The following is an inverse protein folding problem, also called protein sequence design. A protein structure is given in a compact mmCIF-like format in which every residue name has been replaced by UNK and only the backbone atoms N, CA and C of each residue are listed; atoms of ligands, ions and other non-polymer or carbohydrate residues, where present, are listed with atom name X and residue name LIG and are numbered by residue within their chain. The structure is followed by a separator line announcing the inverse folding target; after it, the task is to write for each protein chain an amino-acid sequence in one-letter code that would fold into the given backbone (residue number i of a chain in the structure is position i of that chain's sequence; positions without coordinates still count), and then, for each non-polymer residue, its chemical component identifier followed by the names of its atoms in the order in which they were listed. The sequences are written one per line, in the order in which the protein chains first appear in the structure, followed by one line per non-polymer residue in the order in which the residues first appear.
data_IF_907796155296
#
_entry.id   IF_907796155296
#
_cell.length_a   1.000
_cell.length_b   1.000
_cell.length_c   1.000
_cell.angle_alpha   90.00
_cell.angle_beta   90.00
_cell.angle_gamma   90.00
#
_symmetry.space_group_name_H-M   'P 1'
#
loop_
_entity.id
_entity.type
_entity.pdbx_description
1 polymer ?
#
# COMPACT_ATOMS: atom_id res chain seq x y z
N UNK A 1 -19.56 -21.77 -26.57
CA UNK A 1 -19.70 -21.24 -25.47
C UNK A 1 -20.12 -19.29 -25.94
N UNK A 2 -20.98 -18.75 -25.56
CA UNK A 2 -21.57 -17.62 -25.42
C UNK A 2 -20.73 -17.06 -25.25
N UNK A 3 -20.72 -15.32 -25.78
CA UNK A 3 -19.99 -14.44 -24.72
C UNK A 3 -20.46 -14.01 -23.65
N UNK A 4 -19.47 -13.93 -22.70
CA UNK A 4 -20.28 -13.76 -21.35
C UNK A 4 -19.31 -12.36 -20.66
N UNK A 5 -19.85 -11.59 -19.33
CA UNK A 5 -19.72 -10.24 -18.94
C UNK A 5 -19.89 -10.99 -17.21
N UNK A 6 -18.83 -10.60 -16.93
CA UNK A 6 -19.08 -10.64 -15.03
C UNK A 6 -18.03 -9.19 -14.46
N UNK A 7 -18.13 -9.10 -13.48
CA UNK A 7 -17.38 -8.46 -12.17
C UNK A 7 -16.37 -9.21 -11.86
N UNK A 8 -14.59 -8.99 -12.12
CA UNK A 8 -13.96 -9.60 -11.77
C UNK A 8 -12.78 -8.51 -10.75
N UNK A 9 -12.16 -9.21 -10.15
CA UNK A 9 -11.23 -8.47 -9.06
C UNK A 9 -9.72 -9.16 -9.82
N UNK A 10 -8.81 -7.38 -9.71
CA UNK A 10 -7.74 -8.09 -10.40
C UNK A 10 -6.70 -7.89 -9.23
N UNK A 11 -5.83 -8.59 -8.87
CA UNK A 11 -4.60 -8.22 -7.53
C UNK A 11 -3.79 -8.42 -8.30
N UNK A 12 -3.21 -6.95 -8.55
CA UNK A 12 -1.79 -6.15 -8.66
C UNK A 12 -1.13 -6.32 -7.85
N UNK A 13 0.29 -6.68 -8.54
CA UNK A 13 1.28 -7.06 -7.38
C UNK A 13 2.14 -5.47 -6.70
N UNK A 14 2.28 -4.70 -7.69
CA UNK A 14 1.99 -2.84 -7.11
C UNK A 14 1.57 -1.91 -8.22
N UNK A 15 1.36 -0.83 -7.53
CA UNK A 15 0.59 0.32 -8.19
C UNK A 15 1.80 1.68 -8.09
N UNK A 16 2.69 2.12 -8.67
CA UNK A 16 3.84 2.60 -8.53
C UNK A 16 3.90 3.73 -8.85
N UNK A 17 3.39 5.08 -8.00
CA UNK A 17 3.78 6.11 -8.68
C UNK A 17 4.29 7.08 -9.76
N UNK A 18 3.98 7.61 -9.75
CA UNK A 18 4.90 8.19 -11.66
C UNK A 18 6.03 8.94 -11.01
N UNK A 19 6.32 9.60 -9.67
CA UNK A 19 7.81 9.69 -9.43
C UNK A 19 7.08 9.28 -7.02
N UNK A 20 8.27 8.92 -6.72
CA UNK A 20 8.47 8.78 -5.16
C UNK A 20 8.22 10.07 -4.56
N UNK A 21 7.59 10.00 -3.38
CA UNK A 21 8.60 11.08 -2.48
C UNK A 21 9.39 11.32 -2.54
N UNK A 22 9.73 12.87 -1.95
CA UNK A 22 11.37 13.35 -2.40
C UNK A 22 11.48 14.31 -2.81
N UNK A 23 12.93 15.33 -2.69
CA UNK A 23 12.91 16.27 -3.23
C UNK A 23 13.88 16.18 -5.05
N UNK A 24 13.39 16.78 -5.78
CA UNK A 24 13.60 16.93 -7.01
C UNK A 24 14.08 18.10 -7.83
N UNK A 25 14.51 17.99 -8.92
CA UNK A 25 15.37 19.18 -9.40
C UNK A 25 15.01 18.99 -11.10
N UNK A 26 14.71 19.74 -11.86
CA UNK A 26 14.46 19.78 -13.66
C UNK A 26 15.17 20.86 -13.95
N UNK A 27 16.17 20.39 -14.96
CA UNK A 27 17.21 20.97 -15.41
C UNK A 27 16.75 21.23 -16.67
N UNK A 28 16.21 22.90 -17.13
CA UNK A 28 15.54 23.47 -18.65
C UNK A 28 16.75 23.75 -19.56
N UNK A 29 17.08 23.31 -20.80
CA UNK A 29 17.49 23.55 -21.31
C UNK A 29 17.23 23.87 -22.97
N UNK A 30 17.24 25.09 -23.68
CA UNK A 30 16.38 25.29 -24.67
C UNK A 30 17.67 25.50 -25.77
N UNK A 31 17.53 24.80 -26.87
CA UNK A 31 18.56 25.00 -28.34
C UNK A 31 17.19 25.64 -29.25
N UNK A 32 17.78 26.37 -29.86
CA UNK A 32 16.89 26.76 -31.35
C UNK A 32 18.08 26.81 -32.62
N UNK A 33 16.97 26.14 -33.38
CA UNK A 33 17.88 25.81 -34.81
C UNK A 33 16.97 26.06 -35.99
N UNK A 34 17.06 26.87 -37.04
CA UNK A 34 16.83 27.54 -38.02
C UNK A 34 17.72 27.98 -39.03
N UNK A 35 17.56 27.96 -40.50
CA UNK A 35 18.27 28.58 -41.64
C UNK A 35 18.34 29.77 -40.90
N UNK A 36 19.58 30.43 -40.42
CA UNK A 36 20.56 31.38 -40.64
C UNK A 36 20.51 31.65 -38.97
N UNK A 37 19.72 30.60 -38.18
CA UNK A 37 20.55 30.92 -36.74
C UNK A 37 22.06 30.21 -35.98
N UNK A 38 22.92 31.41 -35.53
CA UNK A 38 24.16 30.41 -35.52
C UNK A 38 24.00 29.85 -33.82
N UNK A 39 24.92 29.01 -34.16
CA UNK A 39 25.15 28.21 -32.81
C UNK A 39 25.24 28.63 -31.24
N UNK A 40 25.18 30.09 -31.30
CA UNK A 40 25.11 30.66 -30.28
C UNK A 40 23.34 30.72 -29.33
N UNK A 41 22.88 29.91 -30.03
CA UNK A 41 21.27 29.81 -29.50
C UNK A 41 20.90 28.83 -28.52
N UNK A 42 22.03 28.36 -27.81
CA UNK A 42 21.10 28.02 -26.28
C UNK A 42 20.99 28.60 -25.11
N UNK A 43 19.77 28.85 -24.84
CA UNK A 43 19.59 29.41 -23.13
C UNK A 43 19.93 28.58 -22.38
N UNK A 44 20.46 29.28 -21.43
CA UNK A 44 21.07 29.18 -19.94
C UNK A 44 19.97 27.90 -19.72
N UNK A 45 20.59 26.98 -19.31
CA UNK A 45 19.24 26.19 -18.12
C UNK A 45 18.98 26.64 -16.84
N UNK A 46 17.40 26.69 -16.69
CA UNK A 46 17.18 27.34 -15.35
C UNK A 46 16.86 25.81 -14.41
N UNK A 47 17.29 25.49 -13.35
CA UNK A 47 17.35 24.30 -12.70
C UNK A 47 15.92 25.27 -11.34
N UNK A 48 15.03 24.15 -11.47
CA UNK A 48 13.57 24.79 -10.50
C UNK A 48 13.70 23.48 -9.80
N UNK A 49 13.92 23.62 -8.46
CA UNK A 49 13.55 22.51 -7.53
C UNK A 49 12.34 22.13 -6.62
N UNK A 50 11.64 21.40 -6.70
CA UNK A 50 10.13 20.96 -5.92
C UNK A 50 10.62 19.52 -5.53
N UNK A 51 9.25 19.72 -4.57
CA UNK A 51 9.39 18.23 -3.69
C UNK A 51 7.81 17.70 -4.12
N UNK A 52 7.65 16.10 -3.79
CA UNK A 52 6.86 15.37 -3.96
C UNK A 52 6.48 15.24 -2.45
N UNK A 53 5.44 15.51 -2.44
CA UNK A 53 5.24 15.27 -0.81
C UNK A 53 4.35 13.73 -0.57
N UNK A 54 4.76 12.86 0.44
CA UNK A 54 4.54 11.57 0.61
C UNK A 54 4.05 11.72 2.13
N UNK A 55 3.20 10.52 2.87
CA UNK A 55 2.62 10.59 4.15
C UNK A 55 4.08 9.94 4.65
N UNK A 56 4.89 10.34 6.07
CA UNK A 56 5.75 9.30 6.43
C UNK A 56 5.55 9.16 8.19
N UNK A 57 5.39 10.10 8.94
CA UNK A 57 5.10 10.09 10.33
C UNK A 57 3.80 10.34 10.55
N UNK A 58 2.87 10.02 9.87
CA UNK A 58 1.37 10.76 10.15
C UNK A 58 0.40 9.96 8.72
N UNK A 59 -0.46 9.54 9.05
CA UNK A 59 -1.78 8.74 8.12
C UNK A 59 -2.75 9.95 8.08
N UNK A 60 -3.32 10.17 6.83
CA UNK A 60 -4.57 10.93 7.03
C UNK A 60 -5.59 10.34 6.87
N UNK A 61 -6.66 10.32 7.97
CA UNK A 61 -7.43 9.04 7.90
C UNK A 61 -8.48 9.02 6.92
N UNK A 62 -8.78 9.93 5.54
CA UNK A 62 -9.29 9.95 4.30
C UNK A 62 -8.29 9.06 3.56
N UNK A 63 -6.88 8.78 3.92
CA UNK A 63 -6.06 8.02 3.09
C UNK A 63 -6.49 6.66 3.06
N UNK A 64 -7.03 6.20 4.56
CA UNK A 64 -7.73 4.68 4.96
C UNK A 64 -9.07 4.64 4.14
N UNK A 65 -9.44 3.25 3.65
CA UNK A 65 -10.59 3.19 2.96
C UNK A 65 -11.36 2.15 3.97
N UNK A 66 -10.44 1.09 4.24
CA UNK A 66 -11.52 0.07 5.80
C UNK A 66 -10.09 -0.40 6.52
N UNK A 67 -10.45 -0.86 7.45
CA UNK A 67 -9.32 -1.73 8.45
C UNK A 67 -10.67 -2.36 9.14
N UNK A 68 -9.75 -3.89 8.93
CA UNK A 68 -10.39 -5.31 9.48
C UNK A 68 -9.30 -6.01 10.04
N UNK A 69 -9.76 -6.67 11.32
CA UNK A 69 -10.99 -6.56 11.89
C UNK A 69 -10.45 -5.01 12.31
N UNK A 70 -12.25 -4.46 12.74
CA UNK A 70 -12.85 -3.31 13.30
C UNK A 70 -11.72 -2.84 14.83
N UNK A 71 -11.45 -1.64 14.66
CA UNK A 71 -10.53 -1.00 16.08
C UNK A 71 -11.51 -1.41 17.34
N UNK A 72 -11.15 -1.85 18.30
CA UNK A 72 -11.11 -2.63 19.31
C UNK A 72 -12.49 -3.82 19.37
N UNK A 73 -12.29 -4.59 18.29
CA UNK A 73 -13.49 -4.95 18.41
C UNK A 73 -13.88 -6.58 18.84
N UNK A 74 -14.12 -6.78 19.91
CA UNK A 74 -14.19 -8.28 20.05
C UNK A 74 -15.28 -9.85 19.38
N UNK A 75 -14.43 -10.10 18.97
CA UNK A 75 -15.03 -11.49 18.10
C UNK A 75 -13.65 -12.54 17.80
N UNK A 76 -14.26 -13.85 17.49
CA UNK A 76 -13.39 -14.54 16.84
C UNK A 76 -12.92 -14.45 15.25
N UNK A 77 -11.61 -13.72 15.53
CA UNK A 77 -10.58 -12.71 14.64
C UNK A 77 -9.51 -13.80 14.63
N UNK A 78 -9.10 -15.01 15.16
CA UNK A 78 -8.05 -16.09 14.67
C UNK A 78 -8.07 -16.56 13.30
N UNK A 79 -8.77 -16.38 12.65
CA UNK A 79 -9.41 -17.20 11.47
C UNK A 79 -9.24 -15.71 10.23
N UNK A 80 -8.58 -15.12 10.68
CA UNK A 80 -8.91 -13.60 9.45
C UNK A 80 -7.63 -13.23 9.62
N UNK A 81 -6.36 -12.89 8.74
CA UNK A 81 -5.78 -12.01 8.38
C UNK A 81 -5.71 -10.84 8.71
N UNK A 82 -5.44 -10.07 9.58
CA UNK A 82 -5.99 -8.24 9.68
C UNK A 82 -5.33 -7.65 8.64
N UNK A 83 -6.17 -6.76 8.22
CA UNK A 83 -6.17 -5.91 7.06
C UNK A 83 -6.02 -4.44 6.96
N UNK A 84 -5.77 -3.69 6.32
CA UNK A 84 -5.96 -2.39 6.02
C UNK A 84 -5.85 -2.29 4.34
N UNK A 85 -6.46 -1.40 4.26
CA UNK A 85 -7.15 -0.65 3.14
C UNK A 85 -7.16 0.70 2.46
N UNK A 86 -5.96 1.24 1.86
CA UNK A 86 -5.24 2.51 1.67
C UNK A 86 -6.23 2.85 0.30
N UNK A 87 -7.41 4.00 0.20
CA UNK A 87 -7.84 4.43 -1.23
C UNK A 87 -6.88 5.34 -1.72
N UNK A 88 -5.69 5.63 -1.40
CA UNK A 88 -4.43 6.14 -1.78
C UNK A 88 -3.87 4.91 -2.23
N UNK A 89 -4.18 4.73 -3.64
CA UNK A 89 -3.46 3.21 -4.20
C UNK A 89 -1.80 3.32 -3.72
N UNK A 90 -1.49 4.31 -4.13
CA UNK A 90 0.10 4.28 -4.33
C UNK A 90 1.26 4.55 -3.53
N UNK A 91 0.44 4.71 -1.64
CA UNK A 91 0.76 5.00 -1.17
C UNK A 91 1.96 4.06 -0.26
N UNK A 92 1.60 2.51 -0.40
CA UNK A 92 2.67 1.51 -0.16
C UNK A 92 3.67 2.00 -1.16
N UNK A 93 4.00 2.29 -1.97
CA UNK A 93 5.11 2.30 -2.98
C UNK A 93 5.71 3.65 -3.15
N UNK A 94 5.53 5.11 -2.35
CA UNK A 94 5.87 5.77 -2.19
C UNK A 94 7.09 6.42 -1.62
N UNK A 95 7.79 5.53 -0.75
CA UNK A 95 9.24 5.36 -0.20
C UNK A 95 9.67 4.01 -0.62
N UNK A 96 11.19 4.06 -0.22
CA UNK A 96 11.80 2.90 -0.26
C UNK A 96 12.28 2.38 0.98
N UNK A 97 12.58 0.91 0.99
CA UNK A 97 12.79 0.09 2.25
C UNK A 97 14.32 0.05 2.04
N UNK A 98 15.20 0.51 1.01
CA UNK A 98 16.04 -0.09 0.98
C UNK A 98 17.14 1.11 -0.02
N UNK A 99 17.95 1.36 0.06
CA UNK A 99 18.56 1.38 -1.27
C UNK A 99 18.92 0.14 -2.40
N UNK A 100 18.85 0.68 -3.37
CA UNK A 100 19.07 -0.57 -4.05
C UNK A 100 20.62 -0.80 -4.26
N UNK A 101 20.96 -2.07 -4.40
CA UNK A 101 22.57 -2.39 -4.71
C UNK A 101 23.17 -2.25 -5.61
N UNK A 102 22.65 -1.78 -6.76
CA UNK A 102 22.79 -0.92 -8.39
C UNK A 102 21.83 -0.78 -9.03
N UNK A 103 21.75 -0.45 -10.22
CA UNK A 103 20.93 0.16 -11.54
C UNK A 103 19.76 -0.84 -11.58
N UNK A 104 20.49 -2.38 -11.53
CA UNK A 104 19.25 -3.61 -12.07
C UNK A 104 18.35 -3.75 -11.02
N UNK A 105 18.74 -3.72 -10.09
CA UNK A 105 17.91 -3.40 -8.68
C UNK A 105 16.64 -2.21 -8.17
N UNK A 106 17.13 -1.38 -9.05
CA UNK A 106 16.31 -0.05 -8.46
C UNK A 106 14.68 -0.84 -8.98
N UNK A 107 14.14 -1.19 -10.09
CA UNK A 107 12.94 -1.96 -9.88
C UNK A 107 12.47 -2.78 -8.71
N UNK A 108 13.21 -3.51 -8.67
CA UNK A 108 13.24 -4.72 -7.86
C UNK A 108 12.91 -4.08 -6.19
N UNK A 109 13.23 -2.93 -5.61
CA UNK A 109 13.31 -2.69 -4.12
C UNK A 109 12.01 -1.44 -4.91
N UNK A 110 12.09 -0.66 -5.78
CA UNK A 110 10.63 0.32 -5.84
C UNK A 110 9.44 -0.62 -5.76
N UNK A 111 9.56 -1.41 -6.36
CA UNK A 111 8.04 -3.11 -6.07
C UNK A 111 8.18 -2.99 -4.78
N UNK A 112 8.73 -2.67 -3.79
CA UNK A 112 8.53 -3.14 -2.18
C UNK A 112 7.99 -2.33 -1.70
N UNK A 113 6.90 -2.43 -0.79
CA UNK A 113 6.22 -1.47 -0.19
C UNK A 113 6.89 -1.41 1.65
N UNK A 114 7.28 0.33 1.43
CA UNK A 114 7.51 0.81 2.71
C UNK A 114 7.11 0.42 3.88
N UNK A 115 5.79 0.04 4.06
CA UNK A 115 5.11 -0.63 5.00
C UNK A 115 4.68 -2.23 5.35
N UNK A 116 4.20 -2.36 6.50
CA UNK A 116 3.96 -3.96 7.04
C UNK A 116 3.23 -3.50 8.02
N UNK A 117 1.75 -4.16 8.07
CA UNK A 117 1.16 -4.61 8.97
C UNK A 117 1.85 -5.41 9.98
N UNK A 118 1.85 -5.61 11.16
CA UNK A 118 2.32 -6.71 12.29
C UNK A 118 1.05 -6.79 12.95
N UNK A 119 1.00 -7.92 13.42
CA UNK A 119 0.40 -8.62 14.84
C UNK A 119 1.04 -8.76 15.49
N UNK A 120 0.98 -8.50 17.01
CA UNK A 120 1.40 -8.39 18.29
C UNK A 120 0.22 -9.16 19.26
N UNK A 121 0.75 -10.09 19.85
CA UNK A 121 -0.02 -10.81 21.51
C UNK A 121 0.34 -9.65 22.62
N UNK A 122 0.14 -10.33 23.31
CA UNK A 122 0.03 -9.91 24.61
C UNK A 122 1.51 -10.11 25.39
N UNK A 123 2.29 -8.62 25.54
CA UNK A 123 3.67 -9.58 26.14
C UNK A 123 4.72 -8.94 25.32
N UNK A 124 4.47 -8.78 23.84
CA UNK A 124 5.07 -8.91 22.79
C UNK A 124 5.96 -7.52 22.91
N UNK A 125 4.78 -6.30 23.17
CA UNK A 125 5.49 -4.85 23.05
C UNK A 125 6.11 -4.61 24.66
N UNK A 126 7.03 -3.81 24.09
CA UNK A 126 7.31 -3.50 25.44
C UNK A 126 7.53 -1.43 26.12
N UNK A 127 7.84 -1.18 26.71
CA UNK A 127 7.78 0.47 27.53
C UNK A 127 9.37 0.75 26.53
N UNK A 128 9.17 1.97 25.58
CA UNK A 128 9.92 2.83 24.95
C UNK A 128 11.52 3.49 25.81
N UNK A 129 12.53 3.22 25.41
CA UNK A 129 13.81 3.74 26.37
C UNK A 129 14.32 2.76 27.28
N UNK A 130 13.58 2.13 27.32
CA UNK A 130 13.97 1.14 28.84
C UNK A 130 15.00 -0.03 27.90
N UNK A 131 16.31 -0.42 28.19
CA UNK A 131 16.88 -1.78 28.03
C UNK A 131 16.32 -3.07 27.96
N UNK A 132 16.96 -3.54 26.76
CA UNK A 132 16.38 -5.27 26.98
C UNK A 132 16.81 -5.55 28.23
N UNK A 133 16.24 -5.94 29.76
CA UNK A 133 16.73 -6.99 30.59
C UNK A 133 16.21 -8.40 29.73
N UNK A 134 17.31 -8.50 28.99
CA UNK A 134 17.36 -10.08 29.78
C UNK A 134 17.66 -11.25 30.46
N UNK A 135 16.48 -10.86 31.47
CA UNK A 135 16.15 -11.89 32.96
C UNK A 135 14.58 -12.29 32.89
N UNK A 136 14.28 -12.44 32.59
CA UNK A 136 12.96 -13.32 33.10
C UNK A 136 13.45 -13.75 34.22
N UNK A 137 13.24 -12.85 35.08
CA UNK A 137 13.00 -12.79 36.83
C UNK A 137 11.65 -13.44 36.55
N UNK A 138 11.01 -14.90 36.74
CA UNK A 138 9.91 -15.18 37.15
C UNK A 138 9.50 -15.18 38.57
N UNK A 139 9.30 -14.01 39.08
CA UNK A 139 8.54 -13.66 40.41
C UNK A 139 7.84 -14.74 40.29
N UNK A 140 7.52 -16.05 40.82
CA UNK A 140 5.88 -16.73 41.02
C UNK A 140 5.88 -15.62 42.27
N UNK A 141 4.97 -14.53 42.14
CA UNK A 141 4.26 -14.26 43.54
C UNK A 141 3.48 -14.93 43.99
N UNK A 142 3.65 -16.08 45.21
CA UNK A 142 2.70 -16.24 46.00
C UNK A 142 2.74 -15.05 47.09
N UNK A 143 2.10 -14.53 46.65
CA UNK A 143 1.40 -13.13 47.90
C UNK A 143 0.32 -12.27 46.64
N UNK A 144 -0.69 -12.47 47.67
CA UNK A 144 -1.91 -11.65 47.28
C UNK A 144 -1.66 -10.57 48.14
N UNK A 145 -1.17 -9.40 47.60
CA UNK A 145 -1.29 -7.75 47.99
C UNK A 145 -2.64 -7.47 47.09
N UNK A 146 -3.64 -7.14 47.45
CA UNK A 146 -4.24 -5.79 47.42
C UNK A 146 -3.61 -4.44 46.89
N UNK A 147 -2.81 -4.09 45.63
CA UNK A 147 -2.62 -3.12 45.44
C UNK A 147 -3.10 -2.30 43.83
N UNK A 148 -3.55 -0.76 44.66
CA UNK A 148 -4.48 0.03 43.32
C UNK A 148 -4.15 -0.08 41.85
N UNK A 149 -5.39 -0.19 41.20
CA UNK A 149 -5.19 -0.20 39.33
C UNK A 149 -4.76 1.04 38.92
N UNK A 150 -3.65 1.52 39.29
CA UNK A 150 -3.62 3.21 39.14
C UNK A 150 -1.77 3.34 38.12
N UNK A 151 -1.32 2.73 38.43
CA UNK A 151 -0.13 2.86 37.70
C UNK A 151 0.72 1.88 36.76
N UNK A 152 0.10 0.63 36.83
CA UNK A 152 0.78 -0.59 35.93
C UNK A 152 0.05 -0.69 34.77
N UNK A 153 -1.51 -0.44 34.98
CA UNK A 153 -2.32 -0.61 33.87
C UNK A 153 -1.93 0.78 32.69
N UNK A 154 -1.54 2.01 33.02
CA UNK A 154 -0.83 2.94 32.02
C UNK A 154 0.08 2.47 31.51
N UNK A 155 1.10 1.56 32.14
CA UNK A 155 2.14 1.51 30.90
C UNK A 155 1.76 0.34 30.38
N UNK A 156 1.32 -0.62 30.36
CA UNK A 156 0.78 -1.45 29.84
C UNK A 156 0.13 -0.98 28.31
N UNK A 157 -1.14 -0.14 28.84
CA UNK A 157 -1.54 0.58 27.79
C UNK A 157 -0.68 1.77 26.61
N UNK A 158 0.13 2.21 27.42
CA UNK A 158 1.51 2.73 26.40
C UNK A 158 2.17 2.26 26.30
N UNK A 159 2.67 0.85 26.37
CA UNK A 159 3.54 0.31 25.40
C UNK A 159 2.17 -0.21 24.48
N UNK A 160 1.49 -0.75 24.61
CA UNK A 160 0.13 -1.04 23.47
C UNK A 160 0.21 -0.37 22.39
N UNK A 161 -0.46 0.93 22.87
CA UNK A 161 -0.59 2.27 22.03
C UNK A 161 -0.09 2.76 21.06
N UNK A 162 1.54 2.49 21.59
CA UNK A 162 2.75 2.96 21.41
C UNK A 162 2.55 4.72 22.31
N UNK A 163 4.23 4.48 22.25
CA UNK A 163 4.44 6.43 22.67
C UNK A 163 4.25 7.41 21.60
N UNK A 164 3.64 8.81 21.59
CA UNK A 164 3.58 9.68 20.79
C UNK A 164 5.03 10.40 21.04
N UNK A 165 5.84 11.06 20.21
CA UNK A 165 6.77 11.47 20.87
C UNK A 165 7.51 12.80 18.92
N UNK A 166 8.09 13.45 19.51
CA UNK A 166 8.37 14.65 18.51
C UNK A 166 9.95 13.52 17.77
N UNK A 167 9.82 13.73 16.41
CA UNK A 167 11.17 13.53 15.67
C UNK A 167 12.23 13.50 16.05
N UNK A 168 12.91 14.87 16.69
CA UNK A 168 14.09 15.52 17.50
C UNK A 168 13.71 14.73 18.60
N UNK A 169 13.14 14.05 18.99
CA UNK A 169 13.70 13.20 20.61
C UNK A 169 13.66 11.53 20.45
N UNK A 170 12.83 11.33 19.53
CA UNK A 170 13.03 10.03 18.99
C UNK A 170 14.76 9.86 18.35
N UNK A 171 15.18 10.46 17.23
CA UNK A 171 16.87 10.23 17.23
C UNK A 171 17.47 10.83 17.76
N UNK A 172 16.77 11.07 18.91
CA UNK A 172 17.88 10.81 20.65
C UNK A 172 17.67 9.92 21.04
N UNK A 173 17.14 8.90 21.05
CA UNK A 173 16.84 8.04 21.44
C UNK A 173 18.02 6.41 22.20
N UNK A 174 18.46 6.90 23.37
CA UNK A 174 19.92 6.12 23.22
C UNK A 174 19.94 4.68 22.94
N UNK A 175 19.54 3.88 22.18
CA UNK A 175 18.94 2.62 22.10
C UNK A 175 18.91 2.64 20.29
N UNK A 176 18.47 3.59 19.95
CA UNK A 176 18.28 3.89 18.16
C UNK A 176 19.58 3.13 17.42
N UNK A 177 18.90 2.25 17.37
CA UNK A 177 20.21 1.60 16.38
C UNK A 177 19.61 2.14 14.66
N UNK A 178 20.26 2.67 14.08
CA UNK A 178 19.89 3.09 12.36
C UNK A 178 20.69 1.80 11.57
N UNK A 179 20.41 2.01 10.49
CA UNK A 179 21.26 1.32 9.46
C UNK A 179 22.83 1.15 9.13
N UNK A 180 23.17 0.13 9.67
CA UNK A 180 24.99 -0.20 9.16
C UNK A 180 25.49 0.76 8.78
N UNK A 181 25.03 1.74 7.55
CA UNK A 181 25.43 2.68 6.66
C UNK A 181 25.79 3.88 7.88
N UNK A 182 24.83 3.91 9.07
CA UNK A 182 24.61 5.14 9.72
C UNK A 182 23.33 6.05 9.29
N UNK A 183 22.81 5.62 8.19
CA UNK A 183 21.75 6.37 8.01
C UNK A 183 21.00 6.75 8.52
N UNK A 184 20.76 8.43 8.64
CA UNK A 184 19.63 9.19 9.26
C UNK A 184 18.58 9.14 8.13
N UNK A 185 16.91 9.20 8.45
CA UNK A 185 15.86 9.62 7.93
C UNK A 185 16.19 11.16 7.70
N UNK A 186 16.46 11.59 6.69
CA UNK A 186 17.01 12.72 5.93
C UNK A 186 15.11 13.45 5.84
N UNK A 187 14.96 14.84 6.48
CA UNK A 187 13.73 15.49 6.91
C UNK A 187 13.60 15.66 5.08
N UNK A 188 12.45 15.59 4.81
CA UNK A 188 12.40 16.48 3.29
C UNK A 188 11.96 18.65 3.87
N UNK A 189 11.69 18.56 2.53
CA UNK A 189 11.57 19.80 2.48
C UNK A 189 10.76 20.47 3.64
N UNK A 190 9.50 19.75 3.47
CA UNK A 190 8.13 19.97 4.48
C UNK A 190 8.69 19.71 5.84
N UNK A 191 9.59 18.79 5.86
CA UNK A 191 9.46 18.21 7.38
C UNK A 191 10.19 18.82 8.27
N UNK A 192 9.93 18.80 9.59
CA UNK A 192 10.48 19.29 11.28
C UNK A 192 10.72 18.34 11.92
N UNK A 193 11.42 18.83 12.71
CA UNK A 193 12.25 17.99 14.18
C UNK A 193 10.90 18.26 15.15
N UNK A 194 9.68 19.30 14.67
CA UNK A 194 8.47 18.59 16.27
C UNK A 194 7.82 17.66 15.30
N UNK A 195 7.73 17.60 14.32
CA UNK A 195 7.09 16.58 14.04
C UNK A 195 6.62 14.98 14.78
N UNK A 196 5.18 14.93 14.83
CA UNK A 196 5.10 13.98 15.69
C UNK A 196 5.07 12.40 15.43
N UNK A 197 5.32 11.55 15.96
CA UNK A 197 5.61 9.85 15.54
C UNK A 197 5.21 9.23 16.50
N UNK A 198 4.62 7.80 16.48
CA UNK A 198 4.07 7.17 17.23
C UNK A 198 5.09 6.13 17.36
N UNK A 199 5.50 5.51 18.71
CA UNK A 199 6.71 4.60 18.71
C UNK A 199 6.48 3.40 19.64
N UNK A 200 6.65 2.29 18.94
CA UNK A 200 6.25 1.11 19.67
C UNK A 200 8.02 0.39 19.86
N UNK A 201 7.85 -0.09 21.02
CA UNK A 201 9.07 -0.82 21.22
C UNK A 201 9.11 -2.66 21.02
N UNK A 202 9.97 -3.32 20.69
CA UNK A 202 9.54 -4.14 20.12
C UNK A 202 11.18 -5.06 20.02
N UNK A 203 11.11 -6.45 20.65
CA UNK A 203 12.74 -7.31 20.71
C UNK A 203 12.39 -6.88 19.27
N UNK A 204 13.95 -7.05 18.92
CA UNK A 204 14.71 -7.38 17.43
C UNK A 204 14.71 -8.85 17.16
N UNK A 205 14.86 -9.41 18.26
CA UNK A 205 14.50 -10.98 17.81
C UNK A 205 13.28 -11.69 16.92
N UNK A 206 12.30 -10.96 18.33
CA UNK A 206 10.60 -10.83 17.63
C UNK A 206 10.67 -10.15 16.22
N UNK A 207 10.92 -8.81 16.12
CA UNK A 207 10.54 -8.11 14.64
C UNK A 207 11.87 -8.82 13.68
N UNK A 208 12.45 -9.40 13.50
CA UNK A 208 13.13 -10.11 12.85
C UNK A 208 12.33 -11.42 12.26
N UNK A 209 11.91 -12.01 13.20
CA UNK A 209 10.69 -13.44 12.79
C UNK A 209 9.29 -12.58 11.71
N UNK A 210 8.89 -11.53 12.51
CA UNK A 210 8.15 -10.81 12.08
C UNK A 210 7.99 -10.48 10.23
N UNK A 211 9.50 -9.84 10.33
CA UNK A 211 9.29 -9.28 9.02
C UNK A 211 9.60 -9.91 7.80
N UNK A 212 9.42 -9.99 6.56
CA UNK A 212 9.81 -10.91 5.12
C UNK A 212 10.91 -10.29 4.86
N UNK A 213 11.45 -10.94 3.61
CA UNK A 213 13.33 -10.99 3.46
C UNK A 213 12.78 -11.31 2.19
N UNK A 214 13.68 -10.71 1.24
CA UNK A 214 14.05 -10.82 -0.24
C UNK A 214 12.65 -10.86 -0.78
N UNK A 215 11.94 -11.44 -1.37
CA UNK A 215 10.82 -12.04 -2.66
C UNK A 215 9.87 -11.16 -2.30
N UNK A 216 10.23 -11.92 -0.60
CA UNK A 216 8.22 -12.38 -0.49
C UNK A 216 7.77 -10.58 0.55
N UNK A 217 9.15 -9.78 0.70
CA UNK A 217 8.82 -8.10 0.80
C UNK A 217 7.82 -7.66 -0.35
N UNK A 218 7.78 -7.92 -1.37
CA UNK A 218 6.80 -7.67 -2.67
C UNK A 218 5.37 -7.83 -2.17
N UNK A 219 5.23 -9.13 -1.20
CA UNK A 219 4.20 -9.38 -0.78
C UNK A 219 3.54 -8.65 0.53
N UNK A 220 3.99 -7.87 1.01
CA UNK A 220 3.50 -7.00 2.33
C UNK A 220 2.24 -6.23 1.78
N UNK A 221 2.21 -6.16 0.42
CA UNK A 221 1.08 -5.21 -0.20
C UNK A 221 0.71 -5.16 -1.59
N UNK A 222 -0.76 -5.46 -2.09
CA UNK A 222 -0.86 -5.69 -3.79
C UNK A 222 -1.96 -4.74 -3.55
N UNK A 223 -1.72 -4.13 -5.15
CA UNK A 223 -3.08 -3.57 -5.29
C UNK A 223 -4.24 -4.11 -5.92
N UNK A 224 -5.72 -3.74 -5.43
CA UNK A 224 -6.89 -4.62 -5.57
C UNK A 224 -7.02 -3.65 -6.89
N UNK A 225 -7.47 -3.41 -7.90
CA UNK A 225 -8.71 -3.22 -9.18
C UNK A 225 -10.22 -3.77 -8.88
N UNK A 226 -11.33 -3.68 -8.88
CA UNK A 226 -12.78 -4.11 -9.71
C UNK A 226 -12.99 -3.49 -11.02
N UNK A 227 -13.12 -4.68 -11.94
CA UNK A 227 -13.08 -4.47 -13.49
C UNK A 227 -14.18 -4.89 -13.73
N UNK A 228 -14.82 -4.75 -14.98
CA UNK A 228 -15.60 -5.79 -15.75
C UNK A 228 -14.88 -7.09 -16.75
N UNK A 229 -15.14 -8.35 -16.89
CA UNK A 229 -14.30 -9.14 -17.89
C UNK A 229 -15.49 -9.53 -18.82
N UNK A 230 -15.15 -9.38 -20.07
CA UNK A 230 -15.68 -9.54 -21.04
C UNK A 230 -14.89 -10.97 -21.79
N UNK A 231 -15.61 -12.10 -21.65
CA UNK A 231 -15.14 -13.41 -22.34
C UNK A 231 -15.67 -13.65 -23.88
N UNK A 232 -15.11 -12.99 -25.30
CA UNK A 232 -15.43 -13.08 -25.94
C UNK A 232 -15.14 -14.33 -26.79
N UNK A 233 -16.18 -15.10 -27.39
CA UNK A 233 -15.90 -16.74 -27.73
C UNK A 233 -16.09 -16.49 -29.38
N UNK A 234 -16.01 -15.46 -30.07
CA UNK A 234 -16.47 -14.96 -31.35
C UNK A 234 -14.91 -14.46 -31.41
N UNK A 235 -14.38 -14.70 -33.37
CA UNK A 235 -13.37 -13.84 -33.90
C UNK A 235 -13.53 -11.98 -33.99
N UNK A 236 -13.07 -10.97 -33.35
CA UNK A 236 -13.55 -10.07 -33.91
C UNK A 236 -13.33 -9.17 -35.80
N UNK A 237 -14.76 -8.82 -35.81
CA UNK A 237 -14.21 -8.20 -37.23
C UNK A 237 -13.77 -6.53 -37.52
N UNK A 238 -12.94 -6.55 -36.39
CA UNK A 238 -12.51 -4.90 -36.33
C UNK A 238 -11.66 -5.30 -34.76
N UNK A 239 -10.43 -3.95 -35.00
CA UNK A 239 -9.46 -4.42 -33.52
C UNK A 239 -10.31 -3.04 -32.49
N UNK A 240 -11.85 -3.44 -32.49
CA UNK A 240 -11.98 -2.28 -31.33
C UNK A 240 -13.25 -2.80 -31.28
N UNK A 241 -14.14 -2.95 -29.64
CA UNK A 241 -15.16 -3.07 -29.17
C UNK A 241 -16.02 -1.84 -28.68
N UNK A 242 -16.62 -1.45 -28.69
CA UNK A 242 -17.73 -0.85 -28.19
C UNK A 242 -18.47 -1.22 -27.29
N UNK A 243 -18.48 -0.67 -25.46
CA UNK A 243 -19.77 -0.99 -25.24
C UNK A 243 -20.44 0.40 -24.46
N UNK A 244 -21.53 0.07 -23.86
CA UNK A 244 -22.53 0.99 -23.01
C UNK A 244 -22.72 0.53 -21.78
N UNK A 245 -23.01 1.06 -20.42
CA UNK A 245 -23.59 0.80 -19.14
C UNK A 245 -24.74 1.95 -19.41
N UNK A 246 -25.52 1.19 -18.84
CA UNK A 246 -26.91 1.86 -18.47
C UNK A 246 -27.33 1.50 -16.98
N UNK A 247 -27.48 2.71 -16.19
CA UNK A 247 -28.11 2.82 -15.11
C UNK A 247 -29.57 2.19 -15.10
N UNK A 248 -30.52 1.49 -13.75
CA UNK A 248 -31.82 0.65 -13.12
C UNK A 248 -32.86 1.79 -14.28
N UNK A 249 -32.50 3.38 -14.18
CA UNK A 249 -33.07 4.42 -15.26
C UNK A 249 -33.19 3.88 -16.63
N UNK A 250 -32.12 3.78 -17.22
CA UNK A 250 -32.01 3.57 -18.50
C UNK A 250 -30.54 4.80 -19.07
N UNK A 251 -29.73 5.50 -18.15
CA UNK A 251 -29.64 6.83 -18.29
C UNK A 251 -27.83 5.78 -18.53
N UNK A 252 -27.26 6.79 -19.35
CA UNK A 252 -25.93 6.30 -19.75
C UNK A 252 -24.99 6.51 -18.58
N UNK A 253 -24.38 5.49 -18.01
CA UNK A 253 -23.59 5.33 -16.85
C UNK A 253 -22.37 5.29 -17.37
N UNK A 254 -21.75 4.59 -18.39
CA UNK A 254 -20.66 4.43 -19.14
C UNK A 254 -20.48 4.25 -20.92
N UNK A 255 -19.69 4.86 -21.35
CA UNK A 255 -19.66 4.01 -22.38
C UNK A 255 -18.03 4.32 -23.14
N UNK A 256 -17.42 3.23 -23.78
CA UNK A 256 -15.85 3.35 -23.91
C UNK A 256 -15.48 2.55 -25.56
N UNK A 257 -14.22 2.75 -25.84
CA UNK A 257 -13.74 1.78 -27.08
C UNK A 257 -12.52 0.87 -26.11
N UNK A 258 -12.89 -0.83 -25.99
CA UNK A 258 -11.66 -1.19 -25.97
C UNK A 258 -10.61 -1.99 -26.85
N UNK A 259 -9.66 -2.14 -27.09
CA UNK A 259 -8.87 -2.76 -28.03
C UNK A 259 -8.96 -4.38 -28.19
N UNK A 260 -9.24 -4.90 -29.24
CA UNK A 260 -9.32 -6.11 -29.54
C UNK A 260 -8.53 -7.20 -30.35
N UNK A 261 -7.92 -8.09 -30.08
CA UNK A 261 -7.08 -9.11 -30.87
C UNK A 261 -7.80 -9.53 -32.07
N UNK A 262 -7.83 -9.00 -33.23
CA UNK A 262 -8.41 -9.85 -34.53
C UNK A 262 -8.03 -11.12 -34.93
N UNK A 263 -6.81 -10.99 -34.37
CA UNK A 263 -6.16 -12.79 -34.72
C UNK A 263 -6.64 -13.93 -33.73
N UNK A 264 -7.09 -13.72 -32.40
CA UNK A 264 -7.46 -14.69 -32.39
C UNK A 264 -9.16 -14.74 -32.13
N UNK A 265 -9.33 -16.20 -31.72
CA UNK A 265 -10.88 -16.97 -31.99
C UNK A 265 -11.66 -16.65 -30.66
N UNK A 266 -11.04 -16.42 -29.48
CA UNK A 266 -11.55 -16.46 -28.55
C UNK A 266 -10.27 -15.31 -27.35
N UNK A 267 -10.92 -14.31 -27.04
CA UNK A 267 -9.96 -13.67 -25.73
C UNK A 267 -10.99 -13.10 -24.16
N UNK A 268 -10.27 -12.51 -23.47
CA UNK A 268 -10.64 -12.16 -22.36
C UNK A 268 -10.15 -10.68 -22.58
N UNK A 269 -11.11 -9.82 -21.84
CA UNK A 269 -10.96 -8.54 -22.22
C UNK A 269 -11.15 -7.85 -20.48
N UNK A 270 -10.83 -6.68 -19.57
CA UNK A 270 -10.59 -5.94 -19.16
C UNK A 270 -11.28 -4.99 -19.44
N UNK A 271 -12.76 -4.33 -19.14
CA UNK A 271 -13.66 -3.09 -19.11
C UNK A 271 -12.95 -2.44 -18.04
N UNK A 272 -12.93 -1.55 -17.71
CA UNK A 272 -12.83 -0.48 -17.23
C UNK A 272 -14.14 1.06 -16.90
N UNK A 273 -15.11 0.66 -16.49
CA UNK A 273 -15.72 1.78 -16.49
C UNK A 273 -15.78 2.89 -15.47
N UNK A 274 -15.02 2.83 -15.08
CA UNK A 274 -14.40 3.66 -13.42
C UNK A 274 -15.49 3.41 -12.38
N UNK A 275 -15.22 4.42 -11.46
CA UNK A 275 -16.09 4.24 -10.09
C UNK A 275 -17.78 4.20 -11.07
N UNK A 276 -18.71 3.08 -10.58
CA UNK A 276 -19.76 3.00 -10.35
C UNK A 276 -20.52 2.78 -8.80
N UNK A 277 -21.94 3.82 -9.03
CA UNK A 277 -22.89 2.88 -8.11
C UNK A 277 -23.07 1.69 -7.55
N UNK A 278 -23.48 1.52 -5.88
CA UNK A 278 -24.32 0.31 -5.99
C UNK A 278 -25.88 0.42 -6.90
N UNK A 279 -26.07 -0.36 -7.56
CA UNK A 279 -27.04 -0.96 -8.79
C UNK A 279 -27.33 -1.75 -9.48
N UNK A 280 -28.18 -2.18 -10.57
CA UNK A 280 -28.07 -2.87 -11.25
C UNK A 280 -27.69 -2.57 -12.96
N UNK A 281 -27.12 -2.37 -13.81
CA UNK A 281 -26.51 -2.18 -14.74
C UNK A 281 -26.43 -2.72 -15.79
N UNK A 282 -27.57 -2.58 -16.93
CA UNK A 282 -27.29 -3.10 -18.44
C UNK A 282 -26.03 -2.60 -19.61
N UNK A 283 -25.85 -4.23 -19.91
CA UNK A 283 -24.22 -3.94 -20.72
C UNK A 283 -24.83 -4.15 -21.98
N UNK A 284 -24.76 -3.85 -22.96
CA UNK A 284 -24.25 -3.31 -24.32
C UNK A 284 -23.40 -3.73 -25.05
N UNK A 285 -23.31 -4.04 -25.66
CA UNK A 285 -21.56 -4.21 -26.80
C UNK A 285 -21.75 -4.60 -28.27
N UNK A 286 -20.84 -3.81 -28.76
CA UNK A 286 -20.70 -3.96 -30.54
C UNK A 286 -19.54 -4.16 -31.19
N UNK A 287 -19.63 -4.42 -31.69
CA UNK A 287 -18.08 -4.82 -32.45
C UNK A 287 -18.64 -4.37 -34.12
N UNK A 288 -17.87 -3.42 -34.64
CA UNK A 288 -18.06 -3.17 -36.19
C UNK A 288 -19.93 -2.57 -36.39
N UNK A 289 -20.01 -1.90 -35.42
CA UNK A 289 -21.78 -1.63 -35.05
C UNK A 289 -22.81 -2.50 -35.14
N UNK A 290 -22.05 -3.67 -35.02
CA UNK A 290 -23.43 -4.78 -34.84
C UNK A 290 -23.20 -5.26 -33.32
N UNK A 291 -24.22 -5.22 -32.74
CA UNK A 291 -24.61 -5.77 -31.31
C UNK A 291 -24.57 -7.25 -31.09
N UNK A 292 -23.64 -7.18 -30.23
CA UNK A 292 -22.86 -9.04 -29.70
C UNK A 292 -23.82 -9.16 -28.50
N UNK A 293 -24.18 -10.13 -28.12
CA UNK A 293 -24.65 -10.54 -27.31
C UNK A 293 -23.81 -10.94 -26.03
N UNK A 294 -23.60 -10.29 -24.94
CA UNK A 294 -23.13 -10.67 -23.48
C UNK A 294 -24.15 -11.38 -22.78
N UNK A 295 -24.01 -12.46 -21.73
CA UNK A 295 -24.15 -13.06 -20.55
C UNK A 295 -24.10 -12.86 -19.60
N UNK A 296 -24.50 -12.09 -17.94
CA UNK A 296 -25.65 -11.45 -18.33
C UNK A 296 -26.07 -10.06 -18.98
N UNK A 297 -27.19 -9.87 -19.34
CA UNK A 297 -27.50 -8.63 -19.61
C UNK A 297 -27.57 -7.45 -19.06
N UNK A 298 -27.40 -8.23 -17.10
CA UNK A 298 -27.43 -6.85 -16.23
C UNK A 298 -26.43 -7.69 -15.34
N UNK A 299 -25.87 -6.42 -14.77
CA UNK A 299 -24.70 -6.72 -13.45
C UNK A 299 -24.69 -5.66 -12.90
N UNK A 300 -25.10 -6.54 -11.66
CA UNK A 300 -25.35 -6.24 -9.98
C UNK A 300 -24.19 -5.60 -9.57
N UNK A 301 -23.74 -4.30 -9.32
CA UNK A 301 -23.14 -3.39 -8.07
C UNK A 301 -23.32 -3.33 -6.85
N UNK A 302 -22.92 -3.88 -5.69
CA UNK A 302 -23.76 -3.74 -4.52
C UNK A 302 -22.37 -2.86 -4.05
N UNK A 303 -22.79 -2.27 -2.74
CA UNK A 303 -22.37 -1.22 -1.92
C UNK A 303 -20.97 -1.54 -1.47
N UNK A 304 -20.60 -3.12 -1.36
CA UNK A 304 -19.31 -3.38 -0.37
C UNK A 304 -18.74 -3.67 -1.60
N UNK A 305 -18.73 -3.68 -3.29
CA UNK A 305 -17.81 -3.74 -3.89
C UNK A 305 -16.84 -2.55 -4.59
N UNK A 306 -16.98 -1.07 -4.04
CA UNK A 306 -16.40 -0.23 -4.54
C UNK A 306 -15.80 -0.31 -5.92
N UNK A 307 -16.78 -0.57 -6.53
CA UNK A 307 -16.54 -0.75 -8.08
C UNK A 307 -15.60 0.19 -8.55
N UNK A 308 -14.63 -0.08 -9.44
CA UNK A 308 -13.87 1.09 -9.96
C UNK A 308 -13.27 1.64 -9.17
N UNK A 309 -13.11 1.52 -8.11
CA UNK A 309 -11.73 1.95 -7.12
C UNK A 309 -10.80 1.40 -6.91
N UNK A 310 -9.76 2.04 -7.47
CA UNK A 310 -8.27 1.40 -7.26
C UNK A 310 -7.93 1.63 -5.65
N UNK A 311 -7.38 0.23 -4.97
CA UNK A 311 -6.98 0.61 -3.56
C UNK A 311 -6.02 -0.51 -3.42
N UNK A 312 -4.68 0.06 -2.20
CA UNK A 312 -3.83 -1.02 -1.80
C UNK A 312 -4.41 -1.52 -0.60
N UNK A 313 -4.00 -2.76 -0.50
CA UNK A 313 -4.05 -3.90 0.16
C UNK A 313 -3.01 -4.15 1.60
N UNK A 314 -2.73 -3.90 2.65
CA UNK A 314 -1.51 -4.28 3.43
C UNK A 314 -1.95 -5.33 4.60
N UNK A 315 -1.87 -6.59 4.10
CA UNK A 315 -2.66 -7.52 4.89
C UNK A 315 -1.26 -8.20 5.95
N UNK A 316 -1.73 -8.65 7.40
CA UNK A 316 -0.57 -8.75 8.41
C UNK A 316 0.08 -10.00 7.71
N UNK A 317 1.33 -9.99 8.78
CA UNK A 317 2.72 -11.09 8.60
C UNK A 317 2.08 -12.06 9.22
N UNK A 318 1.08 -12.64 10.05
CA UNK A 318 0.50 -13.62 10.78
C UNK A 318 -1.29 -13.63 11.12
N UNK A 319 -1.58 -14.68 11.53
CA UNK A 319 -3.05 -14.60 12.50
C UNK A 319 -3.30 -14.51 13.81
N UNK A 320 -3.92 -13.70 14.22
CA UNK A 320 -4.24 -13.31 15.57
C UNK A 320 -4.15 -14.98 16.39
N UNK A 321 -3.60 -15.07 17.84
CA UNK A 321 -3.82 -15.89 18.42
C UNK A 321 -5.19 -16.62 18.82
N UNK A 322 -5.80 -17.83 18.67
CA UNK A 322 -6.95 -17.81 19.60
C UNK A 322 -7.09 -17.88 21.09
N UNK A 323 -8.32 -16.92 20.88
CA UNK A 323 -8.58 -17.17 22.93
C UNK A 323 -7.56 -16.03 23.74
N UNK A 324 -6.64 -15.02 22.57
CA UNK A 324 -5.87 -14.34 23.21
C UNK A 324 -6.16 -12.64 22.46
N UNK A 325 -5.43 -11.49 23.04
CA UNK A 325 -5.67 -10.20 22.55
C UNK A 325 -4.71 -10.18 21.77
N UNK A 326 -4.83 -9.65 20.22
CA UNK A 326 -3.89 -9.21 19.43
C UNK A 326 -4.12 -7.61 19.73
N UNK A 327 -2.56 -6.85 18.97
CA UNK A 327 -2.22 -5.58 19.12
C UNK A 327 -2.13 -5.36 17.74
N UNK A 328 -2.44 -4.81 16.80
CA UNK A 328 -1.67 -4.52 15.40
C UNK A 328 -2.01 -3.13 14.94
N UNK A 329 -0.36 -3.22 14.38
CA UNK A 329 0.32 -1.95 13.95
C UNK A 329 0.80 -1.69 13.00
N UNK A 330 0.47 -0.62 12.16
CA UNK A 330 0.99 -0.36 10.45
C UNK A 330 2.38 0.19 11.02
N UNK A 331 3.55 -0.66 10.76
CA UNK A 331 4.80 -0.13 10.79
C UNK A 331 5.66 0.50 9.58
N UNK A 332 6.43 1.47 9.38
CA UNK A 332 7.01 2.04 8.35
C UNK A 332 8.52 1.13 8.43
N UNK A 333 8.93 0.39 7.35
CA UNK A 333 9.85 -0.25 6.56
C UNK A 333 10.79 0.31 6.03
N UNK A 334 10.48 2.39 5.99
CA UNK A 334 11.49 3.09 5.17
C UNK A 334 12.83 2.81 5.61
N UNK A 335 14.08 2.77 4.54
CA UNK A 335 15.05 2.33 4.72
C UNK A 335 15.41 1.62 6.07
N UNK A 336 14.84 0.88 6.20
CA UNK A 336 14.97 -0.07 7.40
C UNK A 336 15.58 -1.61 7.07
N UNK A 337 16.03 -1.84 5.78
CA UNK A 337 16.38 -3.34 4.97
C UNK A 337 17.54 -2.90 4.36
N UNK A 338 18.81 -3.79 4.24
CA UNK A 338 19.91 -3.88 3.45
C UNK A 338 20.13 -4.99 2.66
N UNK A 339 21.05 -4.92 1.36
CA UNK A 339 21.26 -5.88 1.20
C UNK A 339 22.47 -6.49 1.75
N UNK A 340 22.41 -7.91 1.83
CA UNK A 340 23.19 -9.03 2.83
C UNK A 340 24.04 -9.51 1.97
N UNK A 341 24.44 -9.27 0.60
CA UNK A 341 24.94 -10.35 -0.23
C UNK A 341 24.30 -11.41 -0.89
N UNK A 342 23.27 -11.79 -0.56
CA UNK A 342 21.66 -12.75 -0.93
C UNK A 342 20.34 -12.00 -1.40
N UNK A 343 19.89 -11.55 -0.36
CA UNK A 343 18.67 -10.51 -0.32
C UNK A 343 18.46 -9.14 0.43
N UNK A 344 17.34 -8.89 0.22
CA UNK A 344 17.31 -7.80 1.50
C UNK A 344 16.73 -8.35 2.35
N UNK A 345 17.37 -8.11 3.68
CA UNK A 345 16.86 -8.75 4.87
C UNK A 345 17.31 -6.69 5.97
N UNK A 346 16.14 -7.38 7.18
CA UNK A 346 16.10 -6.40 8.02
C UNK A 346 17.76 -6.47 9.16
N UNK A 347 17.75 -5.35 9.63
CA UNK A 347 19.17 -4.98 10.38
C UNK A 347 18.65 -5.42 11.70
#
# INVERSE_FOLDING_TARGET
MGNTIETYVDYIQNQLPGLKSGDYTVDVSQTITAAGVSDKNKFSSQTLNFSIRGERFNLKPADIASVYPPPNSLGEHSSVFPQVVFARNTLPWERMIAEPKDKTDHDVVEAMPWMALLVFNEGELGEVGKKDEDEVKVKIKDEVKDEDESEDGAKDAEAENGTIMLLNDFLKLPNLQLAPDGHKPTLESDENGNDKLTVIQVKKSLLRQLLPAGEELAQLCHARESSLRINLQEKPTKDSLYYEMRDAEGQLAHAAHVAVDTTKASQQLSLDPGKLKAGDYSVKVWIDKKAITVKPETIKITANDEFGQKVAIVPANRLPKPGARSIVHLVSLEERYYWDGKQYSFY
#
